data_IF_002717864068
#
_entry.id   IF_002717864068
#
_cell.length_a   1.000
_cell.length_b   1.000
_cell.length_c   1.000
_cell.angle_alpha   90.00
_cell.angle_beta   90.00
_cell.angle_gamma   90.00
#
_symmetry.space_group_name_H-M   'P 1'
#
loop_
_entity.id
_entity.type
_entity.pdbx_description
1 polymer ?
2 water ?
#
# COMPACT_ATOMS: atom_id res chain seq x y z
N UNK A 9 4.91 18.91 6.57
CA UNK A 9 5.42 17.58 6.94
C UNK A 9 4.34 16.77 7.65
N UNK A 10 3.69 17.38 8.65
CA UNK A 10 2.64 16.67 9.38
C UNK A 10 1.49 16.29 8.44
N UNK A 11 1.02 17.24 7.65
CA UNK A 11 -0.14 16.94 6.81
C UNK A 11 0.18 15.89 5.74
N UNK A 12 1.36 15.96 5.13
CA UNK A 12 1.69 14.99 4.08
C UNK A 12 1.95 13.62 4.67
N UNK A 13 2.63 13.57 5.83
CA UNK A 13 2.86 12.29 6.48
C UNK A 13 1.56 11.64 6.92
N UNK A 14 0.57 12.45 7.32
CA UNK A 14 -0.72 11.90 7.72
C UNK A 14 -1.46 11.29 6.54
N UNK A 15 -1.29 11.87 5.34
CA UNK A 15 -1.90 11.29 4.15
C UNK A 15 -1.27 9.94 3.84
N UNK A 16 0.05 9.86 3.87
CA UNK A 16 0.70 8.56 3.68
C UNK A 16 0.24 7.59 4.74
N UNK A 17 0.15 8.04 5.99
CA UNK A 17 -0.30 7.14 7.05
C UNK A 17 -1.70 6.61 6.76
N UNK A 18 -2.61 7.46 6.28
CA UNK A 18 -3.96 6.96 5.97
C UNK A 18 -3.94 5.89 4.89
N UNK A 19 -3.13 6.10 3.84
CA UNK A 19 -2.98 5.09 2.80
C UNK A 19 -2.53 3.76 3.42
N UNK A 20 -1.53 3.83 4.29
CA UNK A 20 -1.00 2.60 4.91
C UNK A 20 -2.05 1.92 5.77
N UNK A 21 -2.84 2.70 6.50
CA UNK A 21 -3.89 2.13 7.34
C UNK A 21 -4.95 1.44 6.49
N UNK A 22 -5.40 2.12 5.42
CA UNK A 22 -6.36 1.51 4.50
C UNK A 22 -5.80 0.21 3.93
N UNK A 23 -4.55 0.21 3.49
CA UNK A 23 -3.94 -1.01 2.97
C UNK A 23 -3.98 -2.13 3.99
N UNK A 24 -3.67 -1.82 5.26
CA UNK A 24 -3.68 -2.85 6.28
C UNK A 24 -5.10 -3.33 6.56
N UNK A 25 -6.06 -2.42 6.65
CA UNK A 25 -7.45 -2.83 6.84
C UNK A 25 -7.87 -3.80 5.75
N UNK A 26 -7.57 -3.44 4.49
CA UNK A 26 -7.95 -4.31 3.38
C UNK A 26 -7.27 -5.66 3.50
N UNK A 27 -6.01 -5.69 3.91
CA UNK A 27 -5.30 -6.96 4.04
C UNK A 27 -5.92 -7.82 5.14
N UNK A 28 -6.35 -7.20 6.24
CA UNK A 28 -7.03 -7.97 7.27
C UNK A 28 -8.32 -8.58 6.75
N UNK A 29 -9.01 -7.88 5.88
CA UNK A 29 -10.24 -8.39 5.34
C UNK A 29 -10.08 -9.63 4.45
N UNK A 30 -8.86 -10.02 4.13
CA UNK A 30 -8.66 -11.21 3.33
C UNK A 30 -8.88 -12.44 4.19
N UNK A 31 -8.88 -12.26 5.49
CA UNK A 31 -9.12 -13.31 6.44
C UNK A 31 -10.61 -13.51 6.54
N UNK A 32 -11.03 -14.75 6.44
CA UNK A 32 -12.42 -15.08 6.47
C UNK A 32 -13.14 -14.90 7.79
N UNK A 33 -12.47 -15.13 8.90
CA UNK A 33 -13.09 -14.94 10.19
C UNK A 33 -13.38 -13.44 10.43
N UNK A 34 -12.48 -12.61 9.94
CA UNK A 34 -12.63 -11.18 10.04
C UNK A 34 -13.83 -10.80 9.25
N UNK A 35 -13.90 -11.28 8.03
CA UNK A 35 -15.03 -10.99 7.19
C UNK A 35 -16.36 -11.40 7.83
N UNK A 36 -16.38 -12.59 8.40
CA UNK A 36 -17.59 -13.09 9.04
C UNK A 36 -18.00 -12.24 10.24
N UNK A 37 -17.04 -11.78 11.05
CA UNK A 37 -17.39 -10.96 12.21
C UNK A 37 -18.07 -9.66 11.79
N UNK A 38 -17.62 -9.07 10.68
CA UNK A 38 -18.25 -7.84 10.21
C UNK A 38 -19.58 -8.10 9.54
N UNK A 39 -19.68 -9.18 8.76
CA UNK A 39 -20.95 -9.56 8.18
C UNK A 39 -21.98 -9.89 9.25
N UNK A 40 -21.54 -10.55 10.33
CA UNK A 40 -22.46 -10.95 11.39
C UNK A 40 -22.61 -9.91 12.49
N UNK A 41 -21.71 -8.94 12.56
CA UNK A 41 -21.74 -7.93 13.61
C UNK A 41 -21.51 -8.56 14.96
N UNK A 42 -20.41 -9.29 15.10
CA UNK A 42 -20.14 -10.02 16.32
C UNK A 42 -18.74 -9.70 16.83
N UNK A 43 -18.53 -9.95 18.13
CA UNK A 43 -17.21 -9.87 18.75
C UNK A 43 -16.61 -8.48 18.66
N UNK A 44 -17.45 -7.45 18.69
CA UNK A 44 -17.00 -6.08 18.65
C UNK A 44 -16.85 -5.49 17.27
N UNK A 45 -17.04 -6.28 16.22
CA UNK A 45 -17.05 -5.75 14.86
C UNK A 45 -18.39 -5.10 14.55
N UNK A 46 -18.35 -3.93 13.91
CA UNK A 46 -19.58 -3.28 13.51
C UNK A 46 -20.21 -4.02 12.34
N UNK A 47 -21.50 -4.22 12.37
CA UNK A 47 -22.18 -4.95 11.33
C UNK A 47 -22.07 -4.25 10.00
N UNK A 48 -21.61 -4.97 9.01
CA UNK A 48 -21.47 -4.42 7.67
C UNK A 48 -22.37 -5.17 6.73
N UNK A 49 -22.94 -4.48 5.78
CA UNK A 49 -23.82 -5.11 4.81
C UNK A 49 -23.02 -5.73 3.68
N UNK A 50 -23.66 -6.65 2.95
CA UNK A 50 -23.02 -7.26 1.80
C UNK A 50 -22.49 -6.21 0.84
N UNK A 51 -23.23 -5.15 0.66
CA UNK A 51 -22.81 -4.08 -0.21
C UNK A 51 -21.51 -3.44 0.24
N UNK A 52 -21.34 -3.30 1.54
CA UNK A 52 -20.14 -2.70 2.09
C UNK A 52 -18.96 -3.63 1.93
N UNK A 53 -19.14 -4.89 2.16
CA UNK A 53 -18.09 -5.84 1.99
C UNK A 53 -17.66 -5.88 0.54
N UNK A 54 -18.62 -5.79 -0.35
CA UNK A 54 -18.32 -5.83 -1.76
C UNK A 54 -17.55 -4.60 -2.19
N UNK A 55 -17.81 -3.48 -1.56
CA UNK A 55 -17.09 -2.28 -1.86
C UNK A 55 -15.67 -2.47 -1.42
N UNK A 56 -15.47 -2.98 -0.23
CA UNK A 56 -14.11 -3.19 0.27
C UNK A 56 -13.33 -4.13 -0.64
N UNK A 57 -13.96 -5.19 -1.12
CA UNK A 57 -13.26 -6.13 -2.02
C UNK A 57 -12.91 -5.50 -3.36
N UNK A 58 -13.80 -4.70 -3.90
CA UNK A 58 -13.57 -4.02 -5.14
C UNK A 58 -12.38 -3.06 -4.98
N UNK A 59 -12.39 -2.27 -3.92
CA UNK A 59 -11.29 -1.32 -3.70
C UNK A 59 -9.98 -2.06 -3.52
N UNK A 60 -10.00 -3.19 -2.83
CA UNK A 60 -8.77 -3.98 -2.69
C UNK A 60 -8.25 -4.41 -4.06
N UNK A 61 -9.12 -4.98 -4.89
CA UNK A 61 -8.68 -5.44 -6.21
C UNK A 61 -8.09 -4.29 -7.01
N UNK A 62 -8.78 -3.14 -7.01
CA UNK A 62 -8.42 -2.06 -7.90
C UNK A 62 -7.25 -1.21 -7.40
N UNK A 63 -6.85 -1.36 -6.14
CA UNK A 63 -5.67 -0.65 -5.64
C UNK A 63 -4.41 -1.51 -5.64
N UNK A 64 -4.49 -2.76 -6.08
CA UNK A 64 -3.28 -3.55 -6.21
C UNK A 64 -2.48 -3.07 -7.42
N UNK A 65 -1.16 -3.17 -7.31
CA UNK A 65 -0.30 -2.84 -8.42
C UNK A 65 0.18 -4.18 -8.97
N UNK A 66 0.55 -4.20 -10.23
CA UNK A 66 0.95 -5.45 -10.84
C UNK A 66 1.85 -5.32 -12.05
N UNK A 67 2.88 -6.15 -12.05
CA UNK A 67 3.82 -6.23 -13.15
C UNK A 67 3.14 -7.15 -14.17
N UNK A 68 3.03 -6.70 -15.41
CA UNK A 68 2.32 -7.42 -16.48
C UNK A 68 3.05 -8.68 -16.92
N UNK A 75 0.03 -2.44 -18.11
CA UNK A 75 1.36 -2.06 -17.72
C UNK A 75 1.41 -1.76 -16.23
N UNK A 76 2.60 -1.87 -15.64
CA UNK A 76 2.73 -1.69 -14.21
C UNK A 76 2.43 -0.25 -13.80
N UNK A 77 3.03 0.72 -14.51
CA UNK A 77 2.80 2.14 -14.18
C UNK A 77 1.32 2.48 -14.27
N UNK A 78 0.62 1.88 -15.24
CA UNK A 78 -0.82 2.07 -15.33
C UNK A 78 -1.53 1.63 -14.06
N UNK A 79 -1.15 0.47 -13.51
CA UNK A 79 -1.79 0.01 -12.28
C UNK A 79 -1.44 0.92 -11.11
N UNK A 80 -0.20 1.41 -11.06
CA UNK A 80 0.20 2.28 -9.94
C UNK A 80 -0.53 3.62 -10.03
N UNK A 81 -0.63 4.18 -11.23
CA UNK A 81 -1.34 5.44 -11.39
C UNK A 81 -2.81 5.30 -11.02
N UNK A 82 -3.43 4.20 -11.46
CA UNK A 82 -4.84 3.97 -11.14
C UNK A 82 -5.04 3.84 -9.64
N UNK A 83 -4.17 3.05 -8.99
CA UNK A 83 -4.27 2.90 -7.54
C UNK A 83 -4.05 4.23 -6.84
N UNK A 84 -3.04 5.01 -7.28
CA UNK A 84 -2.78 6.30 -6.65
C UNK A 84 -3.98 7.23 -6.76
N UNK A 85 -4.65 7.25 -7.91
CA UNK A 85 -5.84 8.08 -8.07
C UNK A 85 -6.95 7.64 -7.14
N UNK A 86 -7.12 6.33 -6.97
CA UNK A 86 -8.14 5.82 -6.06
C UNK A 86 -7.85 6.20 -4.61
N UNK A 87 -6.59 6.07 -4.19
CA UNK A 87 -6.25 6.52 -2.84
C UNK A 87 -6.42 8.03 -2.68
N UNK A 88 -6.01 8.79 -3.70
CA UNK A 88 -6.20 10.24 -3.62
C UNK A 88 -7.67 10.58 -3.42
N UNK A 89 -8.55 9.99 -4.23
CA UNK A 89 -9.96 10.34 -4.14
C UNK A 89 -10.53 9.93 -2.79
N UNK A 90 -10.05 8.82 -2.23
CA UNK A 90 -10.56 8.35 -0.95
C UNK A 90 -10.11 9.24 0.19
N UNK A 91 -8.80 9.52 0.29
CA UNK A 91 -8.34 10.24 1.48
C UNK A 91 -8.71 11.71 1.42
N UNK A 92 -9.10 12.21 0.25
CA UNK A 92 -9.60 13.56 0.09
C UNK A 92 -11.13 13.62 0.05
N UNK A 93 -11.79 12.48 0.28
CA UNK A 93 -13.24 12.37 0.42
C UNK A 93 -13.98 13.07 -0.71
N UNK A 94 -13.60 12.75 -1.94
CA UNK A 94 -14.19 13.38 -3.09
C UNK A 94 -15.63 12.92 -3.29
N UNK A 95 -16.47 13.75 -3.93
CA UNK A 95 -17.85 13.32 -4.19
C UNK A 95 -17.99 12.37 -5.35
N UNK A 96 -16.94 12.21 -6.16
CA UNK A 96 -16.91 11.22 -7.23
C UNK A 96 -17.40 9.86 -6.74
N UNK A 97 -18.05 9.11 -7.63
CA UNK A 97 -18.57 7.80 -7.28
C UNK A 97 -17.48 6.74 -7.33
N UNK A 98 -17.48 5.85 -6.34
CA UNK A 98 -16.78 4.58 -6.39
C UNK A 98 -17.83 3.51 -6.15
N UNK A 99 -18.10 2.71 -7.16
CA UNK A 99 -19.26 1.83 -7.08
C UNK A 99 -20.51 2.65 -6.84
N UNK A 100 -21.28 2.27 -5.82
CA UNK A 100 -22.57 2.89 -5.53
C UNK A 100 -22.49 3.92 -4.41
N UNK A 101 -21.30 4.39 -4.03
CA UNK A 101 -21.16 5.37 -2.96
C UNK A 101 -20.14 6.40 -3.40
N UNK A 102 -20.08 7.50 -2.66
CA UNK A 102 -19.05 8.49 -2.90
C UNK A 102 -17.74 8.05 -2.26
N UNK A 103 -16.63 8.60 -2.76
CA UNK A 103 -15.35 8.37 -2.07
C UNK A 103 -15.41 8.90 -0.65
N UNK A 104 -16.21 9.94 -0.40
CA UNK A 104 -16.41 10.43 0.96
C UNK A 104 -17.00 9.34 1.83
N UNK A 105 -18.02 8.63 1.32
CA UNK A 105 -18.62 7.55 2.08
C UNK A 105 -17.63 6.39 2.26
N UNK A 106 -16.86 6.09 1.22
CA UNK A 106 -15.85 5.03 1.32
C UNK A 106 -14.81 5.37 2.38
N UNK A 107 -14.31 6.61 2.37
CA UNK A 107 -13.38 7.02 3.41
C UNK A 107 -13.94 6.78 4.80
N UNK A 108 -15.21 7.13 4.99
CA UNK A 108 -15.83 6.97 6.31
C UNK A 108 -15.94 5.51 6.72
N UNK A 109 -16.12 4.61 5.76
CA UNK A 109 -16.16 3.18 6.08
C UNK A 109 -14.81 2.71 6.65
N UNK A 110 -13.72 3.07 5.97
CA UNK A 110 -12.40 2.73 6.50
C UNK A 110 -12.17 3.37 7.86
N UNK A 111 -12.62 4.62 8.03
CA UNK A 111 -12.43 5.30 9.31
C UNK A 111 -13.18 4.60 10.42
N UNK A 112 -14.44 4.20 10.15
CA UNK A 112 -15.24 3.50 11.13
C UNK A 112 -14.61 2.17 11.53
N UNK A 113 -14.07 1.44 10.56
CA UNK A 113 -13.44 0.16 10.86
C UNK A 113 -12.21 0.37 11.72
N UNK A 114 -11.33 1.29 11.31
CA UNK A 114 -10.13 1.58 12.07
C UNK A 114 -10.46 2.07 13.47
N UNK A 115 -11.43 2.98 13.58
CA UNK A 115 -11.71 3.60 14.88
C UNK A 115 -12.39 2.63 15.83
N UNK A 116 -12.98 1.54 15.32
CA UNK A 116 -13.65 0.57 16.17
C UNK A 116 -12.67 -0.24 17.02
N UNK A 117 -11.41 -0.32 16.62
CA UNK A 117 -10.42 -1.08 17.35
C UNK A 117 -10.53 -2.59 17.22
N UNK A 118 -11.51 -3.08 16.45
CA UNK A 118 -11.70 -4.53 16.34
C UNK A 118 -10.45 -5.25 15.85
N UNK A 119 -9.76 -4.69 14.84
CA UNK A 119 -8.60 -5.38 14.29
C UNK A 119 -7.42 -5.37 15.25
N UNK A 120 -7.38 -4.41 16.18
CA UNK A 120 -6.38 -4.44 17.21
C UNK A 120 -6.77 -5.53 18.23
N UNK B 9 -3.60 18.45 -6.70
CA UNK B 9 -4.03 17.07 -6.95
C UNK B 9 -2.90 16.26 -7.60
N UNK B 10 -2.30 16.84 -8.64
CA UNK B 10 -1.26 16.13 -9.39
C UNK B 10 -0.08 15.81 -8.48
N UNK B 11 0.36 16.78 -7.67
CA UNK B 11 1.57 16.59 -6.88
C UNK B 11 1.34 15.58 -5.77
N UNK B 12 0.17 15.62 -5.14
CA UNK B 12 -0.15 14.68 -4.07
C UNK B 12 -0.35 13.27 -4.61
N UNK B 13 -1.01 13.15 -5.77
CA UNK B 13 -1.19 11.83 -6.37
C UNK B 13 0.16 11.22 -6.75
N UNK B 14 1.09 12.05 -7.24
CA UNK B 14 2.43 11.56 -7.57
C UNK B 14 3.17 11.04 -6.34
N UNK B 15 2.98 11.70 -5.18
CA UNK B 15 3.64 11.20 -3.97
C UNK B 15 3.07 9.85 -3.57
N UNK B 16 1.74 9.70 -3.61
CA UNK B 16 1.12 8.39 -3.32
C UNK B 16 1.64 7.34 -4.29
N UNK B 17 1.77 7.70 -5.57
CA UNK B 17 2.22 6.71 -6.53
C UNK B 17 3.65 6.26 -6.26
N UNK B 18 4.52 7.19 -5.83
CA UNK B 18 5.89 6.78 -5.56
C UNK B 18 5.93 5.78 -4.40
N UNK B 19 5.12 6.02 -3.36
CA UNK B 19 5.00 5.06 -2.26
C UNK B 19 4.57 3.70 -2.79
N UNK B 20 3.56 3.67 -3.67
CA UNK B 20 3.08 2.39 -4.19
C UNK B 20 4.15 1.68 -5.00
N UNK B 21 4.93 2.43 -5.79
CA UNK B 21 5.98 1.80 -6.59
C UNK B 21 7.06 1.21 -5.69
N UNK B 22 7.47 1.95 -4.65
CA UNK B 22 8.45 1.44 -3.70
C UNK B 22 7.94 0.15 -3.06
N UNK B 23 6.68 0.14 -2.63
CA UNK B 23 6.12 -1.06 -2.00
C UNK B 23 6.17 -2.23 -2.95
N UNK B 24 5.87 -2.01 -4.22
CA UNK B 24 5.93 -3.09 -5.19
C UNK B 24 7.35 -3.62 -5.34
N UNK B 25 8.33 -2.71 -5.49
CA UNK B 25 9.72 -3.14 -5.63
C UNK B 25 10.13 -4.01 -4.45
N UNK B 26 9.83 -3.56 -3.24
CA UNK B 26 10.12 -4.33 -2.05
C UNK B 26 9.45 -5.69 -2.08
N UNK B 27 8.18 -5.74 -2.49
CA UNK B 27 7.48 -7.02 -2.48
C UNK B 27 8.06 -7.98 -3.51
N UNK B 28 8.56 -7.46 -4.63
CA UNK B 28 9.24 -8.33 -5.60
C UNK B 28 10.58 -8.81 -5.06
N UNK B 29 11.26 -7.97 -4.27
CA UNK B 29 12.62 -8.27 -3.85
C UNK B 29 12.69 -9.39 -2.82
N UNK B 30 11.56 -9.79 -2.23
CA UNK B 30 11.56 -10.94 -1.34
C UNK B 30 11.44 -12.26 -2.07
N UNK B 31 11.28 -12.23 -3.39
CA UNK B 31 11.40 -13.43 -4.21
C UNK B 31 12.87 -13.81 -4.30
N UNK B 32 13.19 -15.07 -3.98
CA UNK B 32 14.59 -15.47 -3.89
C UNK B 32 15.30 -15.33 -5.23
N UNK B 33 14.60 -15.58 -6.34
CA UNK B 33 15.25 -15.47 -7.64
C UNK B 33 15.52 -14.01 -8.00
N UNK B 34 14.61 -13.11 -7.62
CA UNK B 34 14.85 -11.70 -7.82
C UNK B 34 16.07 -11.25 -7.03
N UNK B 35 16.14 -11.61 -5.74
CA UNK B 35 17.29 -11.19 -4.94
C UNK B 35 18.58 -11.80 -5.48
N UNK B 36 18.52 -13.06 -5.92
CA UNK B 36 19.70 -13.68 -6.53
C UNK B 36 20.18 -12.85 -7.72
N UNK B 37 19.26 -12.46 -8.60
CA UNK B 37 19.64 -11.66 -9.76
C UNK B 37 20.29 -10.35 -9.33
N UNK B 38 19.71 -9.68 -8.32
CA UNK B 38 20.27 -8.41 -7.89
C UNK B 38 21.64 -8.58 -7.22
N UNK B 39 21.80 -9.64 -6.42
CA UNK B 39 23.10 -9.84 -5.77
C UNK B 39 24.18 -10.24 -6.76
N UNK B 40 23.81 -10.82 -7.89
CA UNK B 40 24.78 -11.24 -8.90
C UNK B 40 24.89 -10.27 -10.07
N UNK B 41 23.96 -9.32 -10.20
CA UNK B 41 23.97 -8.46 -11.36
C UNK B 41 23.71 -9.24 -12.63
N UNK B 42 22.76 -10.16 -12.57
CA UNK B 42 22.40 -10.98 -13.69
C UNK B 42 21.00 -10.69 -14.22
N UNK B 43 20.71 -11.25 -15.39
CA UNK B 43 19.41 -11.14 -16.03
C UNK B 43 18.79 -9.75 -16.09
N UNK B 44 19.63 -8.73 -16.24
CA UNK B 44 19.16 -7.37 -16.34
C UNK B 44 19.18 -6.59 -15.04
N UNK B 45 19.43 -7.23 -13.92
CA UNK B 45 19.46 -6.53 -12.66
C UNK B 45 20.79 -5.89 -12.39
N UNK B 46 20.75 -4.69 -11.83
CA UNK B 46 21.97 -4.00 -11.47
C UNK B 46 22.49 -4.64 -10.21
N UNK B 47 23.79 -4.85 -10.17
CA UNK B 47 24.41 -5.49 -9.05
C UNK B 47 24.28 -4.71 -7.77
N UNK B 48 23.82 -5.37 -6.74
CA UNK B 48 23.64 -4.74 -5.46
C UNK B 48 24.82 -5.09 -4.61
N UNK B 49 25.24 -4.18 -3.74
CA UNK B 49 26.30 -4.48 -2.81
C UNK B 49 25.66 -4.69 -1.43
N UNK B 50 26.43 -5.14 -0.46
CA UNK B 50 25.86 -5.39 0.86
C UNK B 50 25.24 -4.13 1.45
N UNK B 51 25.84 -2.98 1.17
CA UNK B 51 25.30 -1.72 1.69
C UNK B 51 23.90 -1.46 1.17
N UNK B 52 23.66 -1.70 -0.13
CA UNK B 52 22.32 -1.50 -0.68
C UNK B 52 21.38 -2.62 -0.26
N UNK B 53 21.89 -3.86 -0.19
CA UNK B 53 21.12 -4.95 0.38
C UNK B 53 20.62 -4.59 1.77
N UNK B 54 21.52 -4.10 2.62
CA UNK B 54 21.13 -3.74 3.98
C UNK B 54 20.09 -2.61 3.98
N UNK B 55 20.24 -1.64 3.09
CA UNK B 55 19.27 -0.55 2.99
C UNK B 55 17.88 -1.07 2.66
N UNK B 56 17.79 -1.99 1.69
CA UNK B 56 16.50 -2.52 1.30
C UNK B 56 15.90 -3.35 2.43
N UNK B 57 16.74 -4.15 3.10
CA UNK B 57 16.24 -5.01 4.18
C UNK B 57 15.66 -4.18 5.30
N UNK B 58 16.42 -3.16 5.74
CA UNK B 58 15.96 -2.38 6.87
C UNK B 58 14.77 -1.51 6.50
N UNK B 59 14.73 -1.01 5.26
CA UNK B 59 13.56 -0.26 4.82
C UNK B 59 12.31 -1.13 4.79
N UNK B 60 12.45 -2.36 4.27
CA UNK B 60 11.32 -3.27 4.26
C UNK B 60 10.82 -3.50 5.67
N UNK B 61 11.73 -3.82 6.60
CA UNK B 61 11.32 -4.11 7.97
C UNK B 61 10.63 -2.90 8.58
N UNK B 62 11.22 -1.72 8.43
CA UNK B 62 10.69 -0.53 9.09
C UNK B 62 9.42 0.02 8.45
N UNK B 63 9.08 -0.37 7.22
CA UNK B 63 7.87 0.16 6.60
C UNK B 63 6.69 -0.80 6.70
N UNK B 64 6.88 -1.97 7.31
CA UNK B 64 5.76 -2.88 7.51
C UNK B 64 4.90 -2.39 8.64
N UNK B 65 3.60 -2.40 8.48
CA UNK B 65 2.73 -2.05 9.55
C UNK B 65 2.25 -3.39 10.10
N UNK B 66 1.93 -3.45 11.38
CA UNK B 66 1.55 -4.71 11.96
C UNK B 66 0.61 -4.59 13.15
N UNK B 67 -0.45 -5.37 13.15
CA UNK B 67 -1.38 -5.40 14.27
C UNK B 67 -0.65 -6.23 15.31
N UNK B 68 -0.66 -5.70 16.57
CA UNK B 68 0.09 -6.48 17.58
C UNK B 68 -0.49 -7.82 18.05
N UNK B 76 -0.22 -0.78 16.62
CA UNK B 76 -0.40 -0.73 15.17
C UNK B 76 -0.13 0.68 14.67
N UNK B 77 -0.74 1.66 15.34
CA UNK B 77 -0.59 3.04 14.87
C UNK B 77 0.86 3.50 14.98
N UNK B 78 1.59 3.02 15.98
CA UNK B 78 3.01 3.32 16.03
C UNK B 78 3.73 2.79 14.79
N UNK B 79 3.41 1.57 14.35
CA UNK B 79 4.07 1.04 13.15
C UNK B 79 3.65 1.83 11.92
N UNK B 80 2.39 2.27 11.87
CA UNK B 80 1.90 3.03 10.71
C UNK B 80 2.59 4.38 10.63
N UNK B 81 2.72 5.07 11.77
CA UNK B 81 3.37 6.37 11.79
C UNK B 81 4.84 6.26 11.44
N UNK B 82 5.52 5.23 11.98
CA UNK B 82 6.93 5.05 11.67
C UNK B 82 7.12 4.77 10.18
N UNK B 83 6.28 3.91 9.62
CA UNK B 83 6.36 3.63 8.19
C UNK B 83 6.09 4.90 7.37
N UNK B 84 5.06 5.66 7.74
CA UNK B 84 4.73 6.86 7.00
C UNK B 84 5.87 7.86 7.07
N UNK B 85 6.52 7.98 8.24
CA UNK B 85 7.62 8.92 8.34
C UNK B 85 8.79 8.52 7.45
N UNK B 86 9.06 7.22 7.37
CA UNK B 86 10.15 6.77 6.50
C UNK B 86 9.81 6.98 5.04
N UNK B 87 8.55 6.72 4.63
CA UNK B 87 8.16 7.00 3.26
C UNK B 87 8.25 8.50 2.99
N UNK B 88 7.80 9.33 3.92
CA UNK B 88 7.90 10.78 3.75
C UNK B 88 9.34 11.21 3.53
N UNK B 89 10.24 10.80 4.43
CA UNK B 89 11.65 11.20 4.31
C UNK B 89 12.23 10.73 2.98
N UNK B 90 11.81 9.55 2.52
CA UNK B 90 12.38 8.99 1.31
C UNK B 90 11.88 9.71 0.06
N UNK B 91 10.57 9.89 -0.07
CA UNK B 91 10.08 10.50 -1.31
C UNK B 91 10.34 12.01 -1.35
N UNK B 92 10.70 12.62 -0.24
CA UNK B 92 11.06 14.04 -0.26
C UNK B 92 12.58 14.23 -0.24
N UNK B 106 18.28 5.92 -0.44
CA UNK B 106 17.09 5.10 -0.56
C UNK B 106 16.31 5.49 -1.81
N UNK B 107 16.02 6.79 -1.96
CA UNK B 107 15.15 7.20 -3.06
C UNK B 107 15.77 6.89 -4.41
N UNK B 108 17.08 7.13 -4.53
CA UNK B 108 17.78 6.88 -5.77
C UNK B 108 17.84 5.39 -6.08
N UNK B 109 18.04 4.56 -5.06
CA UNK B 109 18.08 3.11 -5.26
C UNK B 109 16.76 2.60 -5.83
N UNK B 110 15.64 2.97 -5.22
CA UNK B 110 14.34 2.56 -5.74
C UNK B 110 14.11 3.10 -7.16
N UNK B 111 14.51 4.35 -7.41
CA UNK B 111 14.24 4.90 -8.73
C UNK B 111 15.11 4.22 -9.78
N UNK B 112 16.35 3.88 -9.42
CA UNK B 112 17.22 3.17 -10.35
C UNK B 112 16.69 1.78 -10.65
N UNK B 113 16.21 1.05 -9.63
CA UNK B 113 15.62 -0.26 -9.88
C UNK B 113 14.43 -0.13 -10.80
N UNK B 114 13.58 0.88 -10.57
CA UNK B 114 12.42 1.07 -11.42
C UNK B 114 12.83 1.46 -12.84
N UNK B 115 13.83 2.34 -12.96
CA UNK B 115 14.32 2.76 -14.27
C UNK B 115 15.00 1.62 -15.03
N UNK B 116 15.48 0.60 -14.34
CA UNK B 116 16.21 -0.48 -15.01
C UNK B 116 15.31 -1.35 -15.87
N UNK B 117 14.02 -1.40 -15.57
CA UNK B 117 13.11 -2.29 -16.28
C UNK B 117 13.20 -3.75 -15.91
N UNK B 118 14.08 -4.12 -14.97
CA UNK B 118 14.29 -5.53 -14.66
C UNK B 118 12.99 -6.19 -14.23
N UNK B 119 12.23 -5.54 -13.36
CA UNK B 119 11.02 -6.17 -12.85
C UNK B 119 9.94 -6.28 -13.91
N UNK B 120 9.99 -5.42 -14.92
CA UNK B 120 9.02 -5.47 -16.02
C UNK B 120 9.30 -6.63 -16.96
N UNK B 121 10.56 -7.05 -17.05
CA UNK B 121 10.90 -8.23 -17.85
C UNK B 121 10.75 -9.51 -17.05
N UNK B 122 11.04 -9.46 -15.74
CA UNK B 122 11.08 -10.67 -14.93
C UNK B 122 9.75 -11.39 -14.92
N UNK B 123 8.64 -10.65 -14.88
CA UNK B 123 7.33 -11.27 -14.85
C UNK B 123 6.75 -11.39 -16.26
#
# INVERSE_FOLDING_TARGET
ARKDNLAKTIAETAKIREVLIIQNVLNCFNDDQVRSDFLNGENGAKKLENTELELLEKFFIETQTRRPETADDVSFIATAQKSAELFYSTINARPKSFGEVSFEKLRSLFQQIQDSGYLDKYYL
ARKDNLAKTIAETAKIREVLIIQNVLNCFNDDQVRSDFLNGENGAKKLENTELELLEKFFIETQTRRPETADDVSFIATAQKSAELFYSTINARPKSFGEVSFEKLRSLFQQIQDSGYLDKYYL
#
